data_IF_186764880988
#
_entry.id   IF_186764880988
#
_cell.length_a   1.000
_cell.length_b   1.000
_cell.length_c   1.000
_cell.angle_alpha   90.00
_cell.angle_beta   90.00
_cell.angle_gamma   90.00
#
_symmetry.space_group_name_H-M   'P 1'
#
loop_
_entity.id
_entity.type
_entity.pdbx_description
1 polymer ?
#
# COMPACT_ATOMS: atom_id res chain seq x y z
N UNK A 1 9.97 12.50 -7.64
CA UNK A 1 9.45 12.40 -6.30
C UNK A 1 9.01 10.75 -6.35
N UNK A 2 9.75 9.93 -5.40
CA UNK A 2 9.10 8.46 -5.24
C UNK A 2 7.91 8.86 -4.82
N UNK A 3 6.57 8.89 -5.06
CA UNK A 3 5.23 9.30 -4.25
C UNK A 3 5.20 8.75 -3.12
N UNK A 4 4.15 8.50 -2.19
CA UNK A 4 3.54 7.50 -1.09
C UNK A 4 3.13 6.07 -1.93
N UNK A 5 3.70 5.46 -1.48
CA UNK A 5 3.42 3.87 -1.68
C UNK A 5 3.41 2.95 -0.08
N UNK A 6 2.00 2.77 0.03
CA UNK A 6 1.90 1.25 0.82
C UNK A 6 1.46 0.18 0.28
N UNK A 7 2.44 -0.51 0.06
CA UNK A 7 2.27 -2.08 -0.33
C UNK A 7 1.31 -2.80 0.72
N UNK A 8 -0.43 -2.94 0.40
CA UNK A 8 -0.85 -3.92 1.19
C UNK A 8 -0.41 -5.31 0.99
N UNK A 9 -0.16 -5.97 2.19
CA UNK A 9 -0.41 -7.21 2.45
C UNK A 9 -1.34 -8.23 2.87
N UNK A 10 -1.95 -7.77 3.66
CA UNK A 10 -3.46 -8.17 4.18
C UNK A 10 -4.28 -6.89 4.61
N UNK A 11 -5.86 -7.52 4.80
CA UNK A 11 -6.81 -6.61 5.61
C UNK A 11 -6.87 -7.19 6.92
N UNK A 12 -6.52 -6.84 7.86
CA UNK A 12 -6.72 -7.29 9.24
C UNK A 12 -7.95 -7.57 9.82
N UNK A 13 -8.76 -6.49 9.65
CA UNK A 13 -10.24 -6.29 10.23
C UNK A 13 -11.08 -4.78 9.22
N UNK A 14 -12.20 -4.49 9.42
CA UNK A 14 -12.47 -3.45 9.06
C UNK A 14 -12.34 -2.30 9.76
N UNK A 15 -11.31 -1.45 9.17
CA UNK A 15 -10.71 -0.34 9.45
C UNK A 15 -8.90 -0.64 9.48
N UNK A 16 -8.39 -1.87 9.10
CA UNK A 16 -7.83 -1.85 9.77
C UNK A 16 -6.70 -2.65 8.33
N UNK A 17 -5.51 -1.90 7.99
CA UNK A 17 -4.80 -2.57 6.63
C UNK A 17 -3.29 -3.10 7.53
N UNK A 18 -2.97 -3.89 6.87
CA UNK A 18 -1.45 -4.43 7.12
C UNK A 18 -0.58 -4.45 6.15
N UNK A 19 0.70 -3.69 6.10
CA UNK A 19 1.62 -3.31 4.76
C UNK A 19 2.69 -2.78 4.71
N UNK A 20 3.32 -2.65 4.24
CA UNK A 20 4.75 -2.26 4.13
C UNK A 20 4.70 -0.53 3.27
N UNK A 21 5.23 0.21 4.01
CA UNK A 21 5.91 1.65 3.30
C UNK A 21 7.20 0.97 3.03
N UNK A 22 7.15 2.26 1.65
CA UNK A 22 8.50 1.84 0.99
C UNK A 22 9.69 2.74 1.17
N UNK A 23 9.61 4.29 0.37
CA UNK A 23 10.38 5.30 0.15
C UNK A 23 10.20 5.92 1.32
N UNK A 24 9.30 6.69 1.45
CA UNK A 24 9.26 8.15 2.63
C UNK A 24 8.17 7.43 3.81
N UNK A 25 8.28 8.22 4.34
CA UNK A 25 7.52 8.31 6.18
C UNK A 25 6.19 9.01 5.44
N UNK A 26 5.00 7.91 5.76
CA UNK A 26 3.53 8.37 5.89
C UNK A 26 2.98 8.96 6.92
N UNK A 27 2.73 10.53 7.10
CA UNK A 27 2.24 11.23 8.33
C UNK A 27 0.63 10.41 8.51
N UNK A 28 0.14 10.13 9.68
CA UNK A 28 -1.26 10.35 10.30
C UNK A 28 -1.73 11.25 9.36
N UNK A 29 -2.97 11.22 8.51
CA UNK A 29 -3.41 12.69 7.75
C UNK A 29 -3.51 12.03 6.44
N UNK A 30 -2.34 11.56 6.13
CA UNK A 30 -2.30 11.29 4.05
C UNK A 30 -3.63 10.77 3.68
N UNK A 31 -4.27 10.67 2.74
CA UNK A 31 -5.51 10.65 2.18
C UNK A 31 -4.70 9.69 1.03
N UNK A 32 -5.23 8.53 0.77
CA UNK A 32 -4.90 7.88 -0.23
C UNK A 32 -6.21 7.50 -1.19
N UNK A 33 -5.96 8.15 -2.62
CA UNK A 33 -6.74 8.09 -3.45
C UNK A 33 -7.16 6.99 -4.18
N UNK A 34 -6.11 5.97 -4.49
CA UNK A 34 -5.68 4.96 -5.70
C UNK A 34 -5.03 3.95 -5.31
N UNK A 35 -5.61 2.51 -5.46
CA UNK A 35 -4.63 1.09 -5.64
C UNK A 35 -4.08 1.15 -7.13
N UNK A 36 -3.00 0.91 -6.78
CA UNK A 36 -1.91 0.74 -8.27
C UNK A 36 -1.55 -0.91 -8.17
N UNK A 37 -1.45 -1.09 -9.27
CA UNK A 37 -0.87 -2.89 -9.41
C UNK A 37 -0.02 -2.54 -9.78
N UNK A 38 1.51 -3.51 -9.68
CA UNK A 38 2.58 -3.84 -9.83
C UNK A 38 2.82 -5.41 -10.17
N UNK A 39 3.42 -6.17 -11.24
CA UNK A 39 3.91 -7.26 -11.01
C UNK A 39 5.33 -7.46 -11.11
N UNK A 40 5.73 -8.75 -10.54
CA UNK A 40 7.12 -8.81 -10.86
C UNK A 40 7.15 -9.77 -11.73
N UNK A 41 8.02 -9.30 -12.68
CA UNK A 41 7.77 -10.17 -14.27
C UNK A 41 8.95 -10.86 -14.21
N UNK A 42 10.05 -11.35 -13.57
CA UNK A 42 10.52 -12.30 -13.53
C UNK A 42 12.27 -12.23 -13.70
N UNK A 43 12.17 -11.08 -14.68
CA UNK A 43 13.91 -10.50 -15.33
C UNK A 43 14.31 -10.10 -14.02
N UNK A 44 15.57 -10.26 -14.73
CA UNK A 44 16.21 -9.25 -13.70
C UNK A 44 17.14 -8.20 -14.42
N UNK A 45 17.67 -7.19 -13.82
CA UNK A 45 17.92 -5.71 -14.28
C UNK A 45 19.37 -6.04 -14.53
N UNK A 46 20.37 -4.89 -14.82
CA UNK A 46 21.68 -5.07 -15.11
C UNK A 46 22.28 -5.01 -13.31
N UNK A 47 21.81 -5.00 -12.34
CA UNK A 47 22.19 -5.14 -10.67
C UNK A 47 21.95 -6.73 -10.48
N UNK A 48 21.06 -7.18 -11.37
CA UNK A 48 20.72 -8.55 -10.92
C UNK A 48 19.31 -8.92 -10.24
N UNK A 49 18.91 -7.50 -9.93
CA UNK A 49 17.39 -7.58 -8.99
C UNK A 49 16.35 -7.82 -9.82
N UNK A 50 15.29 -7.95 -9.09
CA UNK A 50 14.04 -8.63 -9.90
C UNK A 50 13.32 -7.50 -10.23
N UNK A 51 12.91 -6.94 -11.61
CA UNK A 51 12.58 -6.07 -12.29
C UNK A 51 10.86 -6.44 -12.05
N UNK A 52 10.16 -5.10 -11.56
CA UNK A 52 8.96 -4.91 -11.16
C UNK A 52 8.16 -3.83 -12.42
N UNK A 53 7.09 -4.37 -12.53
CA UNK A 53 5.96 -4.09 -14.12
C UNK A 53 4.97 -3.21 -13.13
N UNK A 54 4.86 -1.56 -13.66
CA UNK A 54 3.65 -1.04 -13.03
C UNK A 54 2.57 -1.29 -13.81
N UNK A 55 1.52 -1.38 -13.49
CA UNK A 55 0.28 -1.99 -14.61
C UNK A 55 -0.70 -1.27 -14.35
N UNK A 56 -0.52 -0.03 -13.33
CA UNK A 56 -1.02 1.29 -13.27
C UNK A 56 -2.30 0.95 -12.00
N UNK A 57 -3.38 1.96 -11.86
CA UNK A 57 -4.29 2.50 -11.27
C UNK A 57 -5.27 1.29 -11.80
N UNK A 58 -5.89 0.02 -10.40
CA UNK A 58 -6.79 -0.75 -10.49
C UNK A 58 -7.99 -0.61 -10.22
N UNK A 59 -8.13 0.27 -9.09
CA UNK A 59 -8.87 0.78 -8.17
C UNK A 59 -9.08 2.23 -7.65
N UNK A 60 -9.99 3.05 -7.74
CA UNK A 60 -10.27 4.37 -6.87
C UNK A 60 -10.56 3.94 -5.08
N UNK A 61 -10.05 4.47 -3.92
CA UNK A 61 -10.22 4.78 -2.92
C UNK A 61 -10.56 5.98 -2.57
N UNK A 62 -10.88 5.91 -1.54
CA UNK A 62 -10.90 7.33 0.05
C UNK A 62 -10.67 6.97 1.14
N UNK A 63 -9.35 7.07 1.13
CA UNK A 63 -9.00 6.61 2.56
C UNK A 63 -8.21 7.61 3.51
N UNK A 64 -8.65 8.01 4.69
CA UNK A 64 -7.63 8.75 4.98
C UNK A 64 -7.00 8.20 6.46
N UNK A 65 -5.68 8.21 6.34
CA UNK A 65 -4.87 7.17 7.44
C UNK A 65 -5.11 8.58 9.09
N UNK A 66 -5.76 7.35 9.97
CA UNK A 66 -5.92 7.74 11.09
C UNK A 66 -5.31 7.27 12.83
N UNK A 67 -4.48 6.31 12.11
CA UNK A 67 -3.46 5.81 13.31
C UNK A 67 -2.44 4.79 12.69
N UNK A 68 -1.63 4.82 13.49
CA UNK A 68 -0.53 4.02 13.04
C UNK A 68 -0.05 2.60 13.97
N UNK A 69 -0.21 1.43 13.93
CA UNK A 69 0.68 0.50 14.79
C UNK A 69 1.78 0.13 14.40
N UNK A 70 2.50 0.06 15.02
CA UNK A 70 4.19 -0.37 14.65
C UNK A 70 4.36 -1.40 15.66
N UNK A 71 5.57 -2.23 16.11
CA UNK A 71 5.81 -2.94 17.19
C UNK A 71 4.71 -3.04 18.39
N UNK A 72 3.34 -2.85 18.21
CA UNK A 72 2.49 -2.51 19.63
C UNK A 72 2.59 -0.96 20.01
N UNK A 73 3.52 -0.12 19.23
CA UNK A 73 2.92 0.76 19.37
C UNK A 73 2.47 1.80 18.71
N UNK A 74 1.67 2.49 19.17
CA UNK A 74 1.08 3.96 18.01
C UNK A 74 2.45 4.78 17.81
N UNK A 75 1.99 5.00 16.40
CA UNK A 75 3.26 6.48 15.83
C UNK A 75 1.85 7.66 14.96
N UNK A 76 2.98 8.53 15.18
CA UNK A 76 2.37 9.45 14.12
C UNK A 76 2.31 9.55 12.53
N UNK A 77 3.10 8.53 12.11
CA UNK A 77 3.67 7.97 10.71
C UNK A 77 4.09 6.57 10.86
N UNK A 78 4.01 6.00 9.25
CA UNK A 78 4.22 4.82 8.93
C UNK A 78 5.86 4.82 8.77
N UNK A 79 7.01 4.06 9.44
CA UNK A 79 8.61 4.23 9.02
C UNK A 79 8.53 4.14 7.42
N UNK A 80 9.68 4.49 6.80
CA UNK A 80 9.95 4.37 5.77
C UNK A 80 10.62 2.84 5.67
N UNK A 81 9.96 1.73 4.87
CA UNK A 81 10.99 0.31 4.61
C UNK A 81 10.06 -0.53 5.66
N UNK A 82 9.38 -0.35 6.48
CA UNK A 82 8.80 -0.62 7.13
C UNK A 82 7.65 -1.38 7.31
N UNK A 83 6.92 -2.92 7.95
CA UNK A 83 5.27 -3.21 7.47
C UNK A 83 5.28 -2.48 9.09
N UNK A 84 3.53 -1.90 8.96
CA UNK A 84 3.09 -1.56 10.06
C UNK A 84 1.90 -1.83 9.46
N UNK A 85 1.03 -1.54 10.49
CA UNK A 85 -0.71 -2.10 10.18
C UNK A 85 -1.31 -0.51 10.88
N UNK A 86 -2.02 -0.07 9.61
CA UNK A 86 -2.94 1.19 9.75
C UNK A 86 -4.00 1.16 9.61
N UNK A 87 -4.63 2.34 10.30
CA UNK A 87 -6.11 2.40 10.81
C UNK A 87 -6.64 3.23 9.90
N UNK A 88 -7.45 3.62 8.73
CA UNK A 88 -8.20 4.56 7.73
C UNK A 88 -9.61 4.75 7.86
N UNK A 89 -9.94 5.70 8.12
CA UNK A 89 -11.15 6.15 7.98
C UNK A 89 -11.81 5.94 6.24
N UNK A 90 -13.04 5.53 5.27
CA UNK A 90 -13.43 6.12 4.83
C UNK A 90 -13.66 4.80 3.73
N UNK A 91 -13.75 4.67 2.16
CA UNK A 91 -14.19 3.58 1.55
C UNK A 91 -13.13 2.97 0.51
N UNK A 92 -13.40 1.84 0.05
CA UNK A 92 -12.47 1.20 -0.37
C UNK A 92 -12.10 -0.21 0.00
N UNK A 93 -12.58 -0.36 1.07
CA UNK A 93 -12.50 -1.98 1.55
C UNK A 93 -12.40 -3.28 0.74
N UNK A 94 -14.02 -3.18 0.63
CA UNK A 94 -14.18 -3.89 0.06
C UNK A 94 -13.85 -4.18 -1.78
N UNK A 95 -13.02 -3.53 -2.05
CA UNK A 95 -12.24 -2.99 -3.17
C UNK A 95 -10.77 -3.97 -3.02
N UNK A 96 -10.61 -3.46 -1.62
CA UNK A 96 -9.16 -4.03 -1.72
C UNK A 96 -9.38 -5.76 -1.48
N UNK A 97 -10.40 -6.13 -0.79
CA UNK A 97 -10.64 -7.20 -0.22
C UNK A 97 -10.70 -8.61 -1.38
N UNK A 98 -11.38 -7.45 -2.59
CA UNK A 98 -11.50 -8.21 -3.74
C UNK A 98 -10.45 -8.56 -4.64
N UNK A 99 -9.50 -7.37 -4.75
CA UNK A 99 -8.21 -7.23 -5.57
C UNK A 99 -7.13 -8.80 -4.36
N UNK A 100 -6.98 -8.47 -3.06
CA UNK A 100 -6.37 -9.52 -3.02
C UNK A 100 -6.74 -10.93 -2.76
N UNK A 101 -7.61 -10.97 -2.63
CA UNK A 101 -8.83 -12.54 -3.09
C UNK A 101 -8.22 -12.73 -4.62
N UNK A 102 -8.64 -11.76 -5.20
CA UNK A 102 -8.27 -12.77 -7.16
C UNK A 102 -6.68 -11.78 -7.70
N UNK A 103 -5.95 -11.87 -6.33
CA UNK A 103 -4.24 -11.82 -6.26
C UNK A 103 -3.77 -13.19 -7.13
N UNK A 104 -2.96 -12.91 -8.06
CA UNK A 104 -2.22 -13.65 -8.80
C UNK A 104 -0.90 -14.04 -8.18
N UNK A 105 0.23 -15.06 -8.19
CA UNK A 105 1.00 -14.97 -7.69
C UNK A 105 2.43 -14.19 -8.43
N UNK A 106 2.86 -13.09 -7.69
CA UNK A 106 3.93 -12.05 -7.79
C UNK A 106 3.31 -10.58 -8.54
N UNK A 107 2.19 -10.76 -8.38
CA UNK A 107 1.01 -9.53 -8.07
C UNK A 107 1.18 -8.48 -6.91
N UNK A 108 1.34 -7.34 -6.61
CA UNK A 108 1.29 -6.78 -5.38
C UNK A 108 0.13 -5.24 -5.71
N UNK A 109 -0.32 -5.12 -4.59
CA UNK A 109 -1.03 -3.85 -4.62
C UNK A 109 -0.33 -2.60 -3.80
N UNK A 110 -0.56 -1.32 -4.62
CA UNK A 110 -0.36 -0.49 -2.83
C UNK A 110 -1.02 0.92 -3.00
N UNK A 111 -1.31 1.24 -2.03
CA UNK A 111 -1.98 2.56 -1.65
C UNK A 111 -1.06 3.67 -2.16
N UNK A 112 -1.69 4.60 -2.66
CA UNK A 112 -0.96 6.02 -3.37
C UNK A 112 -1.97 7.38 -2.68
N UNK A 113 -1.46 8.01 -3.20
CA UNK A 113 -2.13 9.69 -3.32
C UNK A 113 -2.89 9.93 -4.50
N UNK A 114 -3.82 10.69 -4.38
CA UNK A 114 -4.75 11.03 -5.75
C UNK A 114 -3.46 11.88 -6.35
N UNK A 115 -2.96 11.28 -7.60
CA UNK A 115 -2.44 11.78 -8.63
C UNK A 115 -3.39 13.30 -9.00
N UNK A 116 -2.25 14.34 -8.61
CA UNK A 116 -2.82 15.77 -9.15
C UNK A 116 -2.63 16.21 -10.77
#
# INVERSE_FOLDING_TARGET
MAGIRFWVEEIHSPNKIVGRNDVEDIPVGTVFGFVKKTRINGARDERGELVSVDLGVVASVSFRLTAVEYYRHCLDFVPSGHTARITVDGSGFETIAALLNERRAHEHFCLTEQES
#
